data_IF_832505837510
#
_entry.id   IF_832505837510
#
_cell.length_a   1.000
_cell.length_b   1.000
_cell.length_c   1.000
_cell.angle_alpha   90.00
_cell.angle_beta   90.00
_cell.angle_gamma   90.00
#
_symmetry.space_group_name_H-M   'P 1'
#
loop_
_entity.id
_entity.type
_entity.pdbx_description
1 polymer ?
#
# COMPACT_ATOMS: atom_id res chain seq x y z
N UNK A 1 4.07 0.63 -78.76
CA UNK A 1 5.36 1.20 -78.91
C UNK A 1 5.30 1.98 -77.56
N UNK A 2 5.92 2.05 -76.28
CA UNK A 2 6.82 3.44 -76.13
C UNK A 2 6.15 4.44 -75.63
N UNK A 3 6.76 4.39 -74.24
CA UNK A 3 6.66 5.50 -72.89
C UNK A 3 4.96 6.18 -72.99
N UNK A 4 4.93 6.86 -71.55
CA UNK A 4 5.96 7.59 -70.32
C UNK A 4 5.54 7.83 -69.38
N UNK A 5 6.22 7.64 -68.26
CA UNK A 5 6.57 8.00 -67.30
C UNK A 5 5.98 9.30 -66.91
N UNK A 6 5.40 9.71 -65.99
CA UNK A 6 5.64 11.11 -65.04
C UNK A 6 5.16 11.29 -64.12
N UNK A 7 5.70 11.04 -63.18
CA UNK A 7 5.95 11.89 -61.49
C UNK A 7 4.85 13.24 -61.73
N UNK A 8 4.01 12.99 -60.66
CA UNK A 8 3.30 14.57 -60.32
C UNK A 8 3.09 13.93 -58.40
N UNK A 9 3.86 14.22 -57.62
CA UNK A 9 4.19 15.22 -56.79
C UNK A 9 2.87 15.92 -55.71
N UNK A 10 3.00 15.75 -54.87
CA UNK A 10 2.33 16.56 -53.55
C UNK A 10 0.65 16.58 -53.42
N UNK A 11 0.45 15.48 -52.21
CA UNK A 11 -0.75 16.20 -51.62
C UNK A 11 -0.70 15.77 -50.36
N UNK A 12 0.43 16.36 -49.33
CA UNK A 12 0.35 16.45 -47.78
C UNK A 12 -1.01 16.72 -47.04
N UNK A 13 -1.84 15.98 -46.85
CA UNK A 13 -2.68 16.14 -45.86
C UNK A 13 -2.26 15.79 -44.55
N UNK A 14 -1.70 16.41 -43.87
CA UNK A 14 -0.99 16.43 -42.61
C UNK A 14 -2.49 16.56 -41.55
N UNK A 15 -2.61 15.02 -41.34
CA UNK A 15 -4.15 15.76 -40.60
C UNK A 15 -3.56 15.05 -39.10
N UNK A 16 -3.48 16.44 -38.65
CA UNK A 16 -2.72 17.35 -37.35
C UNK A 16 -4.36 16.17 -36.61
N UNK A 17 -4.22 15.07 -35.89
CA UNK A 17 -4.64 14.66 -35.04
C UNK A 17 -3.83 15.57 -33.68
N UNK A 18 -4.81 15.62 -33.23
CA UNK A 18 -4.58 16.18 -31.89
C UNK A 18 -4.37 15.32 -30.56
N UNK A 19 -3.36 14.70 -30.47
CA UNK A 19 -3.14 13.73 -29.32
C UNK A 19 -3.29 14.74 -28.15
N UNK A 20 -4.43 14.82 -27.81
CA UNK A 20 -4.67 15.41 -26.21
C UNK A 20 -3.91 14.61 -25.31
N UNK A 21 -2.53 14.59 -24.73
CA UNK A 21 -1.96 13.76 -23.64
C UNK A 21 -2.99 14.52 -22.45
N UNK A 22 -4.05 14.21 -22.25
CA UNK A 22 -4.59 14.34 -21.00
C UNK A 22 -3.62 12.97 -20.31
N UNK A 23 -2.68 14.11 -19.75
CA UNK A 23 -2.09 13.50 -18.37
C UNK A 23 -3.80 13.64 -17.26
N UNK A 24 -3.89 12.09 -16.98
CA UNK A 24 -4.93 11.59 -16.00
C UNK A 24 -4.00 12.14 -14.59
N UNK A 25 -4.89 13.15 -14.04
CA UNK A 25 -4.00 13.85 -12.57
C UNK A 25 -4.57 11.95 -11.90
N UNK A 26 -2.84 11.51 -11.31
CA UNK A 26 -3.30 9.93 -10.81
C UNK A 26 -4.72 10.42 -9.47
N UNK A 27 -5.24 10.09 -9.87
CA UNK A 27 -6.64 9.88 -8.96
C UNK A 27 -6.22 9.19 -7.19
N UNK A 28 -6.92 10.25 -6.67
CA UNK A 28 -6.00 9.86 -5.17
C UNK A 28 -6.02 8.61 -4.77
N UNK A 29 -4.97 8.20 -4.41
CA UNK A 29 -4.73 7.20 -4.07
C UNK A 29 -4.98 6.78 -2.92
N UNK A 30 -6.11 5.89 -2.78
CA UNK A 30 -6.68 5.29 -1.22
C UNK A 30 -5.21 4.58 -0.37
N UNK A 31 -5.53 4.91 1.11
CA UNK A 31 -3.94 4.34 1.89
C UNK A 31 -4.77 4.23 2.97
N UNK A 32 -4.11 3.16 3.82
CA UNK A 32 -4.51 3.04 4.96
C UNK A 32 -3.30 2.81 5.89
N UNK A 33 -3.12 3.61 6.94
CA UNK A 33 -2.24 4.53 7.80
C UNK A 33 -2.66 3.53 9.09
N UNK A 34 -1.53 2.68 9.47
CA UNK A 34 -0.66 2.26 10.58
C UNK A 34 -0.50 2.78 11.04
N UNK A 35 -0.64 2.73 12.85
CA UNK A 35 -0.10 3.54 14.29
C UNK A 35 0.50 2.46 15.16
N UNK A 36 0.87 2.42 16.41
CA UNK A 36 0.71 2.13 17.54
C UNK A 36 0.42 2.63 18.27
N UNK A 37 0.22 2.73 19.83
CA UNK A 37 -0.22 3.86 20.94
C UNK A 37 0.13 2.62 22.04
N UNK A 38 0.74 2.97 22.88
CA UNK A 38 0.97 2.86 24.51
C UNK A 38 0.35 3.77 25.62
N UNK A 39 0.48 3.25 26.88
CA UNK A 39 0.76 4.44 27.84
C UNK A 39 1.27 5.05 27.92
N UNK A 40 2.52 5.12 27.81
CA UNK A 40 3.22 5.86 27.48
C UNK A 40 3.87 6.32 25.84
N UNK A 41 4.25 7.78 25.60
CA UNK A 41 4.25 8.18 24.21
C UNK A 41 5.63 7.37 24.15
N UNK A 42 7.00 7.80 25.37
CA UNK A 42 8.23 7.46 25.10
C UNK A 42 7.91 6.04 24.92
N UNK A 43 7.26 5.05 24.74
CA UNK A 43 7.43 3.53 24.51
C UNK A 43 8.13 3.11 23.39
N UNK A 44 9.41 2.22 23.71
CA UNK A 44 9.91 1.90 22.17
C UNK A 44 9.91 0.78 21.79
N UNK A 45 9.25 0.72 20.19
CA UNK A 45 9.21 -0.89 19.96
C UNK A 45 10.12 -1.37 18.96
N UNK A 46 10.84 -2.66 18.88
CA UNK A 46 11.81 -3.10 17.93
C UNK A 46 11.22 -3.46 16.31
N UNK A 47 9.83 -3.93 16.51
CA UNK A 47 9.13 -4.03 15.67
C UNK A 47 7.96 -4.40 15.67
N UNK A 48 6.63 -4.70 14.96
CA UNK A 48 5.13 -4.61 14.58
C UNK A 48 4.91 -5.71 13.69
N UNK A 49 3.75 -6.87 13.72
CA UNK A 49 3.22 -7.18 12.71
C UNK A 49 2.06 -7.45 13.53
N UNK A 50 1.05 -7.03 12.81
CA UNK A 50 -0.65 -7.01 12.33
C UNK A 50 -0.82 -7.75 11.16
N UNK A 51 -2.13 -8.06 11.05
CA UNK A 51 -2.85 -8.53 10.14
C UNK A 51 -3.99 -7.47 10.46
N UNK A 52 -4.03 -7.04 8.85
CA UNK A 52 -5.38 -6.14 8.80
C UNK A 52 -6.67 -6.96 7.85
N UNK A 53 -8.02 -7.10 8.37
CA UNK A 53 -9.06 -7.84 7.50
C UNK A 53 -9.46 -6.15 6.46
N UNK A 54 -9.55 -6.44 5.36
CA UNK A 54 -9.96 -5.46 4.52
C UNK A 54 -11.63 -5.67 4.19
N UNK A 55 -11.97 -4.27 4.14
CA UNK A 55 -13.64 -4.49 3.90
C UNK A 55 -13.51 -5.25 2.00
N UNK A 56 -14.42 -5.54 1.64
CA UNK A 56 -15.02 -5.67 0.36
C UNK A 56 -14.93 -4.80 -0.75
N UNK A 57 -14.14 -5.21 -1.40
CA UNK A 57 -13.85 -4.15 -2.96
C UNK A 57 -12.40 -3.43 -2.78
N UNK A 58 -11.76 -3.73 -1.52
CA UNK A 58 -10.48 -2.79 -1.15
C UNK A 58 -9.44 -4.45 -1.20
N UNK A 59 -8.12 -3.84 -2.44
CA UNK A 59 -6.96 -4.77 -2.45
C UNK A 59 -5.48 -3.98 -2.19
N UNK A 60 -4.78 -4.43 -2.13
CA UNK A 60 -3.26 -4.50 -1.73
C UNK A 60 -2.76 -4.88 -3.29
N UNK A 61 -1.69 -4.47 -3.43
CA UNK A 61 -0.99 -4.74 -4.89
C UNK A 61 -0.12 -5.58 -4.53
N UNK A 62 0.07 -7.05 -4.69
CA UNK A 62 0.93 -7.88 -4.44
C UNK A 62 1.53 -9.23 -6.03
N UNK A 63 2.24 -9.99 -5.78
CA UNK A 63 3.16 -10.81 -6.84
C UNK A 63 1.85 -12.21 -6.58
N UNK A 64 2.25 -13.43 -7.41
CA UNK A 64 1.38 -14.39 -6.92
C UNK A 64 1.74 -15.09 -6.32
N UNK A 65 2.80 -14.90 -5.28
CA UNK A 65 2.71 -15.59 -3.94
C UNK A 65 2.09 -15.02 -2.75
N UNK A 66 1.39 -13.62 -2.99
CA UNK A 66 0.78 -12.93 -2.00
C UNK A 66 2.13 -11.92 -1.58
N UNK A 67 3.10 -11.81 -1.70
CA UNK A 67 4.22 -10.90 -1.26
C UNK A 67 3.50 -9.53 -2.24
N UNK A 68 3.64 -8.50 -1.11
CA UNK A 68 3.00 -7.12 -1.50
C UNK A 68 3.97 -6.40 -2.07
N UNK A 69 3.63 -6.14 -3.77
CA UNK A 69 4.37 -5.22 -3.94
C UNK A 69 5.30 -4.22 -3.42
N UNK A 70 6.95 -3.84 -3.75
CA UNK A 70 7.75 -2.57 -3.75
C UNK A 70 6.49 -1.25 -3.51
N UNK A 71 7.08 -0.78 -2.39
CA UNK A 71 6.80 1.08 -2.82
C UNK A 71 4.94 1.11 -2.11
N UNK A 72 4.55 -0.49 -1.69
CA UNK A 72 3.22 -0.38 -1.46
C UNK A 72 2.88 0.00 0.16
N UNK A 73 3.65 -0.66 0.68
CA UNK A 73 3.90 0.11 1.78
C UNK A 73 4.96 0.87 2.63
N UNK A 74 4.69 1.87 2.73
CA UNK A 74 6.06 2.92 2.71
C UNK A 74 6.02 3.12 4.76
N UNK A 75 7.14 3.41 5.41
CA UNK A 75 7.54 3.26 6.04
C UNK A 75 7.30 4.97 6.44
N UNK A 76 7.01 5.20 7.69
CA UNK A 76 7.06 6.25 8.13
C UNK A 76 8.63 7.43 9.26
N UNK A 77 9.08 5.76 9.69
CA UNK A 77 10.14 6.51 10.00
C UNK A 77 11.65 6.14 9.03
N UNK A 78 12.50 6.50 9.01
CA UNK A 78 13.48 6.47 8.16
C UNK A 78 14.38 4.63 8.77
N UNK A 79 15.18 4.23 7.75
CA UNK A 79 15.89 3.11 8.07
C UNK A 79 14.80 1.65 8.74
N UNK A 80 13.07 1.99 8.28
CA UNK A 80 12.55 0.74 9.04
C UNK A 80 12.63 0.20 8.09
N UNK A 81 12.45 -1.58 8.28
CA UNK A 81 12.16 -2.38 7.12
C UNK A 81 10.97 -2.86 7.18
N UNK A 82 9.93 -2.71 5.92
CA UNK A 82 9.09 -3.39 6.21
C UNK A 82 8.77 -4.16 5.26
N UNK A 83 7.75 -5.19 5.31
CA UNK A 83 7.04 -6.24 4.37
C UNK A 83 5.86 -6.80 4.33
N UNK A 84 5.27 -7.21 3.85
CA UNK A 84 3.89 -7.60 3.77
C UNK A 84 3.56 -9.01 2.87
N UNK A 85 2.28 -9.40 3.59
CA UNK A 85 1.85 -10.38 2.98
C UNK A 85 -0.20 -10.42 2.68
N UNK A 86 -0.26 -10.07 1.61
CA UNK A 86 -1.73 -9.99 0.82
C UNK A 86 -2.06 -11.29 0.50
N UNK A 87 -3.59 -11.80 1.18
CA UNK A 87 -4.25 -12.89 0.86
C UNK A 87 -5.61 -12.47 0.19
N UNK A 88 -5.61 -12.54 -0.61
CA UNK A 88 -7.25 -12.26 -1.55
C UNK A 88 -8.31 -12.93 -1.07
N UNK A 89 -9.71 -12.57 -0.70
CA UNK A 89 -11.10 -12.94 -0.34
C UNK A 89 -11.02 -14.29 -1.03
N UNK A 90 -11.42 -14.94 -0.01
CA UNK A 90 -12.31 -16.36 -0.82
C UNK A 90 -14.02 -16.27 -0.73
N UNK A 91 -14.62 -17.00 -0.82
CA UNK A 91 -15.99 -17.17 -0.70
C UNK A 91 -16.85 -16.66 0.36
N UNK A 92 -15.84 -16.96 1.62
CA UNK A 92 -16.39 -16.73 2.91
C UNK A 92 -15.68 -16.11 3.65
N UNK A 93 -14.41 -16.08 3.67
CA UNK A 93 -13.22 -14.99 3.90
C UNK A 93 -13.01 -13.54 3.42
N UNK A 94 -12.80 -12.64 4.17
CA UNK A 94 -12.53 -11.34 4.02
C UNK A 94 -10.79 -11.32 3.14
N UNK A 95 -10.38 -10.39 2.23
CA UNK A 95 -8.68 -10.38 2.22
C UNK A 95 -8.21 -9.59 3.14
N UNK A 96 -7.00 -10.46 3.32
CA UNK A 96 -6.53 -9.76 4.44
C UNK A 96 -4.91 -9.32 4.12
N UNK A 97 -4.46 -8.59 4.59
CA UNK A 97 -2.73 -7.95 4.52
C UNK A 97 -2.23 -8.32 5.88
N UNK A 98 -0.59 -8.77 6.02
CA UNK A 98 -0.77 -8.99 7.19
C UNK A 98 0.74 -8.14 6.64
N UNK A 99 1.10 -7.38 7.60
CA UNK A 99 2.51 -6.23 7.63
C UNK A 99 3.12 -6.05 8.32
N UNK A 100 4.54 -6.46 8.05
CA UNK A 100 5.60 -6.44 9.22
C UNK A 100 6.13 -5.35 9.07
N UNK A 101 6.52 -4.44 10.28
CA UNK A 101 7.62 -2.85 10.27
C UNK A 101 8.20 -3.33 11.27
N UNK A 102 9.70 -3.20 11.45
CA UNK A 102 10.86 -3.40 12.02
C UNK A 102 11.88 -2.51 12.00
N UNK A 103 12.79 -1.98 13.21
CA UNK A 103 13.85 -1.29 13.01
C UNK A 103 15.08 -1.38 13.97
N UNK A 104 16.11 -1.74 13.72
CA UNK A 104 17.30 -1.98 14.43
C UNK A 104 17.29 -0.33 15.80
N UNK A 105 17.17 0.22 15.29
CA UNK A 105 17.54 1.40 16.67
C UNK A 105 15.78 1.93 17.01
N UNK A 106 14.98 0.70 16.93
CA UNK A 106 13.63 1.09 17.36
C UNK A 106 12.93 2.52 17.10
N UNK A 107 11.15 2.12 17.55
CA UNK A 107 10.74 3.19 16.90
C UNK A 107 9.91 3.04 18.05
N UNK A 108 9.74 5.07 18.00
CA UNK A 108 9.17 5.02 19.40
C UNK A 108 7.50 4.95 18.97
N UNK A 109 6.29 4.50 20.23
CA UNK A 109 4.81 4.45 19.32
C UNK A 109 4.59 5.54 19.01
N UNK A 110 3.76 5.37 17.61
CA UNK A 110 3.38 6.50 17.47
C UNK A 110 2.77 5.97 15.31
N UNK A 111 3.06 6.55 14.44
CA UNK A 111 2.78 6.57 12.69
C UNK A 111 4.06 5.35 12.53
N UNK A 112 3.60 4.44 11.71
CA UNK A 112 4.14 3.52 11.59
C UNK A 112 4.54 3.21 9.95
N UNK A 113 3.28 3.58 9.32
CA UNK A 113 3.85 2.78 8.02
C UNK A 113 2.20 3.11 7.06
N UNK A 114 2.40 3.63 5.72
CA UNK A 114 1.15 4.13 5.11
C UNK A 114 1.09 2.79 4.13
N UNK A 115 0.03 2.45 4.06
CA UNK A 115 -0.62 0.97 2.99
C UNK A 115 -1.18 1.49 1.54
N UNK A 116 -0.48 1.57 0.54
CA UNK A 116 -1.39 1.68 -0.29
C UNK A 116 -2.49 0.29 -0.64
N UNK A 117 -3.50 0.98 -0.98
CA UNK A 117 -4.80 0.05 -1.43
C UNK A 117 -5.60 0.86 -3.02
N UNK A 118 -5.82 -0.23 -3.18
CA UNK A 118 -7.13 -0.21 -4.80
C UNK A 118 -8.31 -0.25 -4.36
N UNK A 119 -9.06 0.27 -4.68
CA UNK A 119 -10.51 0.49 -4.79
C UNK A 119 -11.41 -0.05 -5.96
N UNK A 120 -11.93 -0.86 -5.77
CA UNK A 120 -13.01 -1.72 -7.06
C UNK A 120 -14.19 -0.27 -6.89
N UNK A 121 -14.61 0.10 -8.36
CA UNK A 121 -15.38 1.10 -8.86
C UNK A 121 -16.91 0.54 -7.84
N UNK A 122 -17.36 2.08 -7.31
CA UNK A 122 -18.29 2.26 -6.76
C UNK A 122 -18.13 1.48 -5.28
N UNK A 123 -17.55 1.11 -4.63
CA UNK A 123 -16.92 0.88 -3.23
C UNK A 123 -16.40 2.04 -2.30
N UNK A 124 -16.82 2.24 -1.24
CA UNK A 124 -16.63 3.45 -0.64
C UNK A 124 -16.32 2.82 0.76
N UNK A 125 -15.16 1.98 0.92
CA UNK A 125 -14.47 1.83 2.20
C UNK A 125 -14.90 3.26 3.16
N UNK A 126 -14.86 2.94 4.53
CA UNK A 126 -14.12 3.48 5.69
C UNK A 126 -13.11 3.39 6.79
N UNK A 127 -12.88 3.91 7.58
CA UNK A 127 -11.80 3.90 8.60
C UNK A 127 -12.09 2.70 9.67
N UNK A 128 -13.90 2.65 10.01
CA UNK A 128 -14.76 1.67 10.77
C UNK A 128 -14.60 0.03 10.45
N UNK A 129 -14.32 -0.08 8.96
CA UNK A 129 -14.64 -0.96 7.70
C UNK A 129 -13.25 -1.67 7.58
N UNK A 130 -12.56 -1.25 8.58
CA UNK A 130 -11.10 -2.13 8.37
C UNK A 130 -10.83 -2.74 9.49
N UNK A 131 -10.33 -4.29 9.88
CA UNK A 131 -10.26 -4.92 11.83
C UNK A 131 -9.08 -5.57 11.66
N UNK A 132 -8.34 -5.06 12.32
CA UNK A 132 -7.11 -5.72 13.32
C UNK A 132 -7.20 -6.93 13.78
N UNK A 133 -7.16 -8.24 12.98
CA UNK A 133 -7.18 -9.54 13.61
C UNK A 133 -6.16 -10.18 14.09
N UNK A 134 -4.85 -9.65 14.07
CA UNK A 134 -3.88 -10.20 14.56
C UNK A 134 -3.09 -9.01 14.80
N UNK A 135 -2.40 -8.60 15.94
CA UNK A 135 -1.18 -7.89 16.80
C UNK A 135 -0.24 -8.35 17.48
N UNK A 136 1.24 -7.84 17.41
CA UNK A 136 2.24 -8.05 18.02
C UNK A 136 3.35 -7.03 17.95
N UNK A 137 3.78 -7.25 18.68
CA UNK A 137 4.49 -5.95 19.36
C UNK A 137 6.10 -6.36 20.25
N UNK A 138 7.03 -6.38 19.80
CA UNK A 138 7.82 -6.47 20.61
C UNK A 138 9.40 -5.93 20.48
N UNK A 139 10.24 -6.25 21.90
CA UNK A 139 11.35 -4.96 22.03
C UNK A 139 12.36 -6.22 21.95
N UNK A 140 13.76 -5.67 21.59
CA UNK A 140 15.06 -6.73 21.49
C UNK A 140 15.76 -6.40 23.37
N UNK A 141 16.29 -7.19 24.17
CA UNK A 141 16.83 -7.43 24.91
C UNK A 141 17.29 -8.25 24.97
N UNK A 142 19.48 -7.63 24.82
CA UNK A 142 20.62 -8.46 24.24
C UNK A 142 20.51 -8.60 22.85
N UNK A 143 19.91 -10.08 22.54
CA UNK A 143 20.08 -10.55 21.59
C UNK A 143 18.38 -11.41 21.21
N UNK A 144 17.71 -11.13 22.30
CA UNK A 144 16.07 -11.93 22.11
C UNK A 144 15.17 -11.23 22.54
N UNK A 145 14.21 -11.08 21.31
CA UNK A 145 12.92 -10.73 20.83
C UNK A 145 11.96 -10.87 21.64
N UNK A 146 11.21 -10.05 22.58
CA UNK A 146 10.16 -10.01 23.40
C UNK A 146 9.29 -9.77 23.24
N UNK A 147 8.10 -9.75 23.53
CA UNK A 147 6.90 -9.77 23.47
C UNK A 147 6.54 -7.89 24.20
N UNK A 148 6.18 -7.25 23.82
CA UNK A 148 5.54 -5.74 24.35
C UNK A 148 4.13 -5.98 24.48
N UNK A 149 3.80 -6.05 26.23
CA UNK A 149 2.39 -5.46 26.27
C UNK A 149 1.91 -4.17 26.44
N UNK A 150 0.81 -3.92 26.83
CA UNK A 150 -0.03 -2.64 26.66
C UNK A 150 0.39 -1.73 25.17
N UNK A 151 0.94 -2.40 23.88
CA UNK A 151 0.99 -1.65 22.86
C UNK A 151 -0.31 -2.17 22.38
N UNK A 152 -0.87 -1.49 21.49
CA UNK A 152 -1.88 -1.66 20.58
C UNK A 152 -2.11 -0.32 19.11
N UNK A 153 -2.70 -1.53 17.97
CA UNK A 153 -2.68 -0.97 16.92
C UNK A 153 -3.70 0.17 16.47
N UNK A 154 -3.78 0.81 16.20
CA UNK A 154 -4.89 1.83 15.46
C UNK A 154 -4.37 1.93 14.07
N UNK A 155 -5.61 2.10 13.77
CA UNK A 155 -6.04 2.26 11.89
C UNK A 155 -6.58 3.68 11.18
N UNK A 156 -5.92 4.39 10.26
CA UNK A 156 -6.51 5.46 9.87
C UNK A 156 -7.06 4.89 8.30
N UNK A 157 -7.62 5.77 7.70
CA UNK A 157 -8.03 5.27 6.31
C UNK A 157 -8.07 6.84 5.33
N UNK A 158 -7.17 7.27 4.48
CA UNK A 158 -7.09 8.10 4.06
C UNK A 158 -7.71 8.24 2.20
N UNK A 159 -8.32 8.95 1.39
CA UNK A 159 -8.18 9.35 0.33
C UNK A 159 -7.45 10.35 -0.19
N UNK A 160 -5.85 10.65 -0.36
CA UNK A 160 -5.18 11.76 -0.43
C UNK A 160 -5.08 12.14 -2.00
#
# INVERSE_FOLDING_TARGET
MKKALLLLLVGTALIAGCGGGGGVADAPTPTIEVATRAALSSTVVYGVELTVQLPAGVTVAADATGAVADGVIVPKVAGTLVGGRYVAAGASTPATVTIIASNAAGLTVGELVNVACQVSPGATPTAAAFTVTHFSAWAVVGNDTVPIEGVTPALGYAVL
#
